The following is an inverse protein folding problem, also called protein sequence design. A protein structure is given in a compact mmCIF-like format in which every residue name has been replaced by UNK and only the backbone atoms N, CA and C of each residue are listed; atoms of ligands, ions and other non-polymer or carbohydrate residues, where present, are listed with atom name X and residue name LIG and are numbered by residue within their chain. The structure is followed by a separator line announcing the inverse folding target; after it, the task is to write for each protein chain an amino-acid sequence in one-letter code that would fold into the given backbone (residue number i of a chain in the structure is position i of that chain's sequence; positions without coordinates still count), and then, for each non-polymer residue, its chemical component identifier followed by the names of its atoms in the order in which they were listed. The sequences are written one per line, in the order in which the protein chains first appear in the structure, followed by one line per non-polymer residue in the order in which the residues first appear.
data_IF_127114030800
#
_entry.id   IF_127114030800
#
_cell.length_a   1.000
_cell.length_b   1.000
_cell.length_c   1.000
_cell.angle_alpha   90.00
_cell.angle_beta   90.00
_cell.angle_gamma   90.00
#
_symmetry.space_group_name_H-M   'P 1'
#
loop_
_entity.id
_entity.type
_entity.pdbx_description
1 polymer ?
#
# COMPACT_ATOMS: atom_id res chain seq x y z
N UNK A 1 -2.35 1.27 -34.87
CA UNK A 1 -2.49 2.77 -34.67
C UNK A 1 -2.86 2.94 -33.02
N UNK A 2 -3.70 2.04 -32.50
CA UNK A 2 -3.72 2.15 -30.71
C UNK A 2 -2.49 1.84 -30.27
N UNK A 3 -1.72 1.44 -30.42
CA UNK A 3 -0.54 0.74 -29.85
C UNK A 3 0.66 2.11 -29.57
N UNK A 4 0.56 2.62 -30.93
CA UNK A 4 1.29 3.30 -31.35
C UNK A 4 0.95 5.00 -30.95
N UNK A 5 -0.06 5.23 -30.73
CA UNK A 5 -0.80 6.36 -29.63
C UNK A 5 -0.43 6.10 -28.45
N UNK A 6 -0.58 4.75 -28.18
CA UNK A 6 -0.49 4.52 -26.57
C UNK A 6 1.16 4.78 -26.56
N UNK A 7 1.91 4.43 -27.16
CA UNK A 7 3.38 4.84 -27.08
C UNK A 7 3.29 6.29 -27.08
N UNK A 8 3.15 7.17 -27.97
CA UNK A 8 3.02 8.68 -28.13
C UNK A 8 2.59 9.07 -26.86
N UNK A 9 1.34 8.98 -26.07
CA UNK A 9 0.51 9.48 -24.93
C UNK A 9 1.78 8.85 -23.37
N UNK A 10 2.70 7.43 -23.80
CA UNK A 10 3.02 7.28 -22.95
C UNK A 10 4.33 8.11 -22.53
N UNK A 11 4.81 9.02 -23.46
CA UNK A 11 5.89 10.42 -23.13
C UNK A 11 4.90 11.06 -21.84
N UNK A 12 3.71 11.62 -22.47
CA UNK A 12 2.89 12.41 -21.27
C UNK A 12 2.59 12.12 -20.07
N UNK A 13 1.54 10.73 -20.05
CA UNK A 13 0.66 10.08 -19.11
C UNK A 13 1.29 8.78 -18.90
N UNK A 14 0.80 8.53 -17.51
CA UNK A 14 1.54 7.65 -16.55
C UNK A 14 0.87 6.38 -16.84
N UNK A 15 1.64 5.01 -17.59
CA UNK A 15 0.89 4.06 -17.90
C UNK A 15 -0.64 4.08 -18.93
N UNK A 16 -0.36 4.73 -20.34
CA UNK A 16 -1.38 4.72 -21.25
C UNK A 16 -1.92 2.81 -21.39
N UNK A 17 -2.58 2.42 -21.26
CA UNK A 17 -2.67 1.22 -21.94
C UNK A 17 -3.80 1.27 -23.67
N UNK A 18 -2.77 -0.11 -24.24
CA UNK A 18 -3.39 0.40 -25.48
C UNK A 18 -4.97 -0.26 -26.08
N UNK A 19 -5.44 -0.91 -24.91
CA UNK A 19 -6.48 -1.15 -25.05
C UNK A 19 -7.65 -0.46 -24.05
N UNK A 20 -6.89 0.35 -23.83
CA UNK A 20 -7.92 1.74 -22.82
C UNK A 20 -8.08 2.96 -24.22
N UNK A 21 -6.79 3.37 -24.97
CA UNK A 21 -6.56 4.12 -25.57
C UNK A 21 -7.20 3.99 -27.10
N UNK A 22 -7.54 2.66 -27.48
CA UNK A 22 -8.24 1.61 -28.06
C UNK A 22 -9.98 2.05 -28.56
N UNK A 23 -10.10 2.71 -27.27
CA UNK A 23 -11.72 2.91 -27.08
C UNK A 23 -11.56 4.51 -26.95
N UNK A 24 -10.70 5.27 -26.89
CA UNK A 24 -10.44 6.62 -27.38
C UNK A 24 -11.47 7.55 -26.30
N UNK A 25 -10.72 7.00 -24.98
CA UNK A 25 -11.50 7.86 -23.63
C UNK A 25 -11.10 9.49 -24.16
N UNK A 26 -11.82 10.24 -23.19
CA UNK A 26 -11.85 11.80 -23.41
C UNK A 26 -10.13 11.75 -22.71
N UNK A 27 -9.76 12.81 -22.95
CA UNK A 27 -8.29 13.33 -22.27
C UNK A 27 -7.82 13.48 -21.16
N UNK A 28 -9.02 14.03 -20.42
CA UNK A 28 -9.45 14.46 -19.34
C UNK A 28 -8.79 13.26 -18.25
N UNK A 29 -9.67 11.43 -18.80
CA UNK A 29 -9.58 10.45 -18.25
C UNK A 29 -7.96 10.15 -17.84
N UNK A 30 -6.63 10.02 -18.54
CA UNK A 30 -5.43 10.17 -18.29
C UNK A 30 -4.79 11.45 -17.17
N UNK A 31 -5.39 12.58 -17.77
CA UNK A 31 -4.91 12.94 -16.21
C UNK A 31 -5.05 13.41 -15.02
N UNK A 32 -6.88 12.77 -14.78
CA UNK A 32 -7.31 12.45 -13.55
C UNK A 32 -6.52 11.35 -12.99
N UNK A 33 -6.55 10.62 -13.99
CA UNK A 33 -5.57 8.99 -13.60
C UNK A 33 -4.37 9.19 -12.81
N UNK A 34 -3.62 10.26 -13.91
CA UNK A 34 -2.39 10.47 -13.56
C UNK A 34 -2.08 11.01 -12.03
N UNK A 35 -3.04 11.80 -12.15
CA UNK A 35 -3.54 12.69 -10.53
C UNK A 35 -3.32 12.04 -9.62
N UNK A 36 -4.11 11.03 -9.29
CA UNK A 36 -4.75 10.12 -9.14
C UNK A 36 -3.39 9.08 -8.88
N UNK A 37 -2.51 8.43 -8.89
CA UNK A 37 -1.78 7.46 -9.11
C UNK A 37 -0.61 8.38 -8.12
N UNK A 38 -0.14 9.83 -8.87
CA UNK A 38 0.68 10.59 -7.87
C UNK A 38 0.40 10.79 -6.55
N UNK A 39 -1.18 11.20 -6.86
CA UNK A 39 -1.01 11.55 -5.08
C UNK A 39 -1.28 10.14 -4.29
N UNK A 40 -1.84 9.02 -4.76
CA UNK A 40 -1.33 7.61 -3.66
C UNK A 40 0.19 7.50 -3.82
N UNK A 41 1.29 7.75 -5.00
CA UNK A 41 1.93 7.69 -4.74
C UNK A 41 3.04 8.51 -3.30
N UNK A 42 2.51 9.66 -3.36
CA UNK A 42 3.24 10.45 -2.47
C UNK A 42 2.42 10.45 -1.12
N UNK A 43 1.08 10.04 -1.19
CA UNK A 43 0.54 9.67 0.42
C UNK A 43 1.28 8.11 1.05
N UNK A 44 1.28 7.74 0.43
CA UNK A 44 2.03 5.93 1.06
C UNK A 44 3.35 6.53 1.52
N UNK A 45 4.26 7.36 0.45
CA UNK A 45 5.56 7.48 1.08
C UNK A 45 5.72 8.50 2.31
N UNK A 46 4.55 9.41 1.99
CA UNK A 46 4.40 9.78 3.69
C UNK A 46 3.93 8.95 4.65
N UNK A 47 2.99 7.97 4.66
CA UNK A 47 2.78 6.66 5.32
C UNK A 47 4.26 5.88 5.65
N UNK A 48 4.91 5.59 4.94
CA UNK A 48 6.42 4.69 5.15
C UNK A 48 7.26 5.97 5.73
N UNK A 49 7.44 6.89 5.46
CA UNK A 49 8.13 7.78 6.44
C UNK A 49 7.51 8.04 7.78
N UNK A 50 6.29 8.19 8.54
CA UNK A 50 6.14 8.17 9.39
C UNK A 50 6.33 7.41 10.20
N UNK A 51 5.76 5.94 9.83
CA UNK A 51 5.87 4.40 10.05
C UNK A 51 7.43 4.32 10.08
N UNK A 52 8.35 4.68 9.72
CA UNK A 52 9.70 4.30 10.11
C UNK A 52 10.18 5.88 11.20
N UNK A 53 9.87 7.01 11.35
CA UNK A 53 10.10 7.72 12.58
C UNK A 53 9.37 7.06 13.58
N UNK A 54 7.75 6.69 14.04
CA UNK A 54 7.94 6.12 14.70
C UNK A 54 8.59 4.52 15.46
N UNK A 55 8.43 3.98 14.26
CA UNK A 55 9.24 2.89 14.97
C UNK A 55 10.17 3.20 15.22
N UNK A 56 11.78 4.20 14.70
CA UNK A 56 12.85 4.76 15.45
C UNK A 56 12.25 5.11 16.82
N UNK A 57 11.42 6.08 17.66
CA UNK A 57 10.94 6.69 18.61
C UNK A 57 10.66 5.85 19.12
N UNK A 58 9.50 4.68 18.94
CA UNK A 58 8.62 4.02 19.63
C UNK A 58 10.21 2.68 20.48
N UNK A 59 11.09 2.55 19.14
CA UNK A 59 12.37 1.26 19.22
C UNK A 59 11.52 0.15 19.11
N UNK A 60 10.18 0.31 18.50
CA UNK A 60 9.29 -1.03 18.37
C UNK A 60 8.34 -0.60 16.81
N UNK A 61 8.40 -2.15 16.45
CA UNK A 61 7.36 -2.81 15.08
C UNK A 61 6.41 -3.21 15.77
N UNK A 62 5.29 -2.32 15.21
CA UNK A 62 3.47 -3.21 15.38
C UNK A 62 3.42 -3.68 13.94
N UNK A 63 3.86 -4.93 14.49
CA UNK A 63 3.72 -6.28 13.15
C UNK A 63 4.79 -7.08 13.00
N UNK A 64 5.04 -7.45 12.05
CA UNK A 64 6.08 -8.15 11.62
C UNK A 64 6.58 -7.79 10.69
N UNK A 65 8.15 -7.51 10.26
CA UNK A 65 8.54 -7.27 8.81
C UNK A 65 8.30 -8.13 7.78
N UNK A 66 8.04 -9.17 8.10
CA UNK A 66 7.83 -10.33 7.19
C UNK A 66 5.93 -9.73 6.29
N UNK A 67 5.40 -9.07 6.40
CA UNK A 67 4.71 -8.71 5.91
C UNK A 67 5.16 -7.50 4.85
N UNK A 68 6.15 -6.87 5.15
CA UNK A 68 6.73 -6.03 4.29
C UNK A 68 7.37 -6.88 2.47
N UNK A 69 7.78 -8.58 3.19
CA UNK A 69 8.41 -8.86 2.08
C UNK A 69 7.47 -9.26 0.56
N UNK A 70 6.26 -8.85 0.97
CA UNK A 70 4.91 -9.29 0.15
C UNK A 70 5.33 -7.94 -0.33
N UNK A 71 5.18 -7.12 -0.08
CA UNK A 71 4.91 -5.46 -0.53
C UNK A 71 6.52 -4.75 -1.53
N UNK A 72 7.61 -5.72 -0.73
CA UNK A 72 8.80 -5.25 -1.84
C UNK A 72 9.03 -6.44 -3.04
N UNK A 73 8.02 -7.30 -3.04
CA UNK A 73 8.12 -8.34 -4.06
C UNK A 73 6.92 -7.57 -4.99
N UNK A 74 6.14 -7.05 -4.77
CA UNK A 74 4.98 -6.35 -5.30
C UNK A 74 5.76 -5.46 -6.21
N UNK A 75 6.15 -4.18 -5.13
CA UNK A 75 7.00 -3.25 -5.98
C UNK A 75 8.04 -3.44 -6.87
N UNK A 76 8.99 -4.83 -6.95
CA UNK A 76 9.73 -4.94 -7.62
C UNK A 76 9.23 -5.38 -8.58
N UNK A 77 8.25 -6.14 -8.77
CA UNK A 77 7.53 -7.55 -9.90
C UNK A 77 6.72 -6.30 -10.72
N UNK A 78 5.62 -5.41 -10.33
CA UNK A 78 5.07 -4.58 -10.95
C UNK A 78 6.21 -3.27 -11.39
N UNK A 79 6.98 -2.96 -11.14
CA UNK A 79 8.23 -1.90 -11.49
C UNK A 79 8.21 -2.38 -13.57
N UNK A 80 8.42 -3.51 -13.24
CA UNK A 80 9.34 -4.31 -14.49
C UNK A 80 7.86 -4.45 -15.54
N UNK A 81 6.60 -5.39 -15.02
CA UNK A 81 5.71 -5.62 -15.73
C UNK A 81 4.93 -4.78 -15.95
N UNK A 82 4.58 -3.93 -15.27
CA UNK A 82 3.65 -2.26 -15.36
C UNK A 82 4.31 -1.28 -15.87
N UNK A 83 5.36 -1.26 -15.69
CA UNK A 83 6.02 0.43 -16.07
C UNK A 83 6.71 0.16 -17.59
N UNK A 84 6.26 1.52 -18.66
CA UNK A 84 7.02 1.28 -19.86
C UNK A 84 7.99 2.45 -19.77
N UNK A 85 8.48 3.12 -19.05
CA UNK A 85 9.21 4.35 -18.84
C UNK A 85 10.09 4.09 -17.86
N UNK A 86 11.32 4.36 -18.23
CA UNK A 86 12.31 4.56 -17.10
C UNK A 86 12.41 5.53 -15.67
N UNK A 87 11.03 6.23 -15.87
CA UNK A 87 10.83 7.25 -15.16
C UNK A 87 9.94 6.78 -14.07
N UNK A 88 8.60 6.05 -14.99
CA UNK A 88 8.24 5.18 -13.91
C UNK A 88 8.62 3.68 -13.04
N UNK A 89 9.84 3.33 -14.00
CA UNK A 89 10.73 2.54 -13.29
C UNK A 89 11.37 3.04 -11.87
N UNK A 90 11.84 4.28 -12.35
CA UNK A 90 12.79 5.08 -11.09
C UNK A 90 11.63 5.50 -9.62
N UNK A 91 10.32 6.05 -10.08
CA UNK A 91 9.47 5.76 -9.01
C UNK A 91 8.98 4.76 -7.72
N UNK A 92 8.58 3.60 -8.79
CA UNK A 92 8.58 2.20 -8.12
C UNK A 92 10.12 2.00 -7.42
N UNK A 93 11.18 1.91 -7.62
CA UNK A 93 12.51 2.02 -7.21
C UNK A 93 12.52 2.69 -5.99
N UNK A 94 11.96 3.93 -6.09
CA UNK A 94 11.83 4.89 -4.74
C UNK A 94 10.93 4.36 -3.60
N UNK A 95 10.16 3.54 -3.75
CA UNK A 95 9.41 2.85 -2.90
C UNK A 95 10.45 2.02 -2.52
N UNK A 96 10.49 1.17 -3.16
CA UNK A 96 11.65 -0.19 -2.52
C UNK A 96 12.59 0.85 -1.91
N UNK A 97 13.06 1.84 -2.21
CA UNK A 97 13.76 2.59 -1.09
C UNK A 97 13.06 2.71 -0.02
N UNK A 98 12.32 3.05 0.15
CA UNK A 98 11.41 3.33 1.41
C UNK A 98 11.05 2.02 2.39
N UNK A 99 11.23 1.10 1.38
CA UNK A 99 10.83 0.04 2.47
C UNK A 99 12.28 -0.91 2.46
N UNK A 100 13.20 -0.63 2.21
CA UNK A 100 14.88 -1.11 2.28
C UNK A 100 14.67 -0.25 4.25
N UNK A 101 14.73 1.32 3.54
CA UNK A 101 15.10 1.79 4.89
C UNK A 101 14.11 1.63 5.70
N UNK A 102 12.72 1.44 6.02
CA UNK A 102 11.92 0.97 6.97
C UNK A 102 12.74 -0.76 7.34
N UNK A 103 12.84 -1.34 6.85
CA UNK A 103 13.55 -3.07 7.41
C UNK A 103 14.85 -2.30 8.27
N UNK A 104 15.34 -1.31 7.26
CA UNK A 104 16.91 -1.32 8.13
C UNK A 104 16.83 -0.44 9.71
N UNK A 105 15.76 0.19 9.74
CA UNK A 105 15.44 0.89 11.00
C UNK A 105 14.92 -0.01 11.93
N UNK A 106 13.87 -0.87 11.51
CA UNK A 106 12.88 -1.92 12.23
C UNK A 106 13.85 -3.02 12.83
N UNK A 107 14.94 -3.49 12.00
CA UNK A 107 15.84 -4.25 12.13
C UNK A 107 16.91 -4.26 12.91
N UNK A 108 17.59 -2.89 13.29
CA UNK A 108 17.95 -2.19 13.91
C UNK A 108 17.84 -1.72 15.63
N UNK A 109 16.22 -1.45 15.52
CA UNK A 109 15.68 -0.75 16.36
C UNK A 109 14.53 -1.06 17.32
N UNK A 110 14.29 -2.10 16.93
CA UNK A 110 13.16 -3.09 17.32
C UNK A 110 13.51 -4.01 17.24
N UNK A 111 14.21 -5.31 16.74
CA UNK A 111 14.64 -6.30 16.49
C UNK A 111 16.23 -6.54 17.86
N UNK A 112 16.08 -7.85 18.57
CA UNK A 112 16.58 -8.74 18.90
C UNK A 112 18.10 -8.72 18.14
N UNK A 113 19.58 -8.97 18.60
CA UNK A 113 20.01 -8.60 17.88
C UNK A 113 20.32 -10.15 17.50
N UNK A 114 19.89 -11.43 18.23
CA UNK A 114 20.01 -12.46 18.01
C UNK A 114 18.65 -13.06 17.22
N UNK A 115 17.97 -12.28 16.65
CA UNK A 115 16.51 -12.36 15.77
C UNK A 115 16.91 -11.49 14.23
N UNK A 116 17.83 -10.74 14.39
CA UNK A 116 18.45 -10.06 12.87
C UNK A 116 18.58 -10.51 11.86
N UNK A 117 19.57 -11.25 11.81
CA UNK A 117 20.18 -12.54 10.79
C UNK A 117 19.14 -13.36 10.50
N UNK A 118 18.15 -13.97 11.55
CA UNK A 118 17.09 -14.83 11.06
C UNK A 118 16.08 -14.00 9.97
N UNK A 119 15.87 -12.75 10.49
CA UNK A 119 14.70 -12.46 9.89
C UNK A 119 15.32 -11.38 8.40
N UNK A 120 16.64 -11.23 8.46
CA UNK A 120 16.64 -10.74 7.14
C UNK A 120 17.20 -12.17 6.04
N UNK A 121 17.24 -13.35 6.69
CA UNK A 121 17.42 -14.50 5.75
C UNK A 121 15.90 -15.02 5.33
N UNK A 122 14.96 -14.74 6.21
CA UNK A 122 13.65 -14.87 6.06
C UNK A 122 12.89 -13.83 4.98
N UNK A 123 13.10 -12.63 5.21
CA UNK A 123 12.94 -11.67 4.46
C UNK A 123 13.89 -11.86 2.61
N UNK A 124 15.02 -12.40 2.97
CA UNK A 124 16.21 -12.68 1.14
C UNK A 124 15.12 -13.87 0.56
N UNK A 125 14.42 -14.61 1.33
CA UNK A 125 13.65 -16.20 1.01
C UNK A 125 12.30 -15.80 0.65
N UNK A 126 11.90 -14.70 1.13
CA UNK A 126 10.20 -14.37 1.01
C UNK A 126 10.27 -13.90 -0.01
N UNK A 127 11.03 -12.47 -0.50
CA UNK A 127 10.87 -11.35 -1.21
C UNK A 127 10.82 -12.48 -2.58
N UNK A 128 11.75 -13.34 -3.26
CA UNK A 128 11.78 -13.86 -4.44
C UNK A 128 10.62 -14.97 -4.25
N UNK A 129 10.42 -15.61 -3.39
CA UNK A 129 9.38 -16.29 -3.09
C UNK A 129 8.06 -15.80 -4.04
N UNK A 130 7.72 -14.83 -3.06
CA UNK A 130 6.35 -13.96 -3.53
C UNK A 130 6.77 -13.61 -5.04
N UNK A 131 7.49 -13.14 -5.36
CA UNK A 131 7.66 -12.57 -6.44
C UNK A 131 7.43 -13.72 -7.67
N UNK A 132 8.19 -14.93 -7.41
CA UNK A 132 7.68 -16.23 -8.46
C UNK A 132 6.08 -16.50 -8.59
N UNK A 133 5.77 -16.45 -7.14
CA UNK A 133 3.83 -16.40 -6.81
C UNK A 133 3.32 -15.43 -7.59
N UNK A 134 3.41 -14.24 -7.35
CA UNK A 134 3.03 -13.02 -8.61
C UNK A 134 3.58 -13.59 -9.93
N UNK A 135 4.34 -13.89 -10.17
CA UNK A 135 5.00 -14.77 -11.42
C UNK A 135 3.69 -15.33 -12.20
N UNK A 136 3.31 -16.45 -11.31
CA UNK A 136 2.36 -17.95 -11.64
C UNK A 136 1.01 -17.13 -11.29
N UNK A 137 0.54 -16.19 -10.73
CA UNK A 137 -0.99 -15.87 -10.54
C UNK A 137 -0.84 -14.91 -12.11
N UNK A 138 -0.07 -14.05 -12.13
CA UNK A 138 0.17 -12.83 -13.43
C UNK A 138 0.16 -14.15 -14.81
N UNK A 139 0.32 -15.43 -14.75
CA UNK A 139 0.28 -16.58 -16.29
C UNK A 139 -0.92 -16.97 -15.99
N UNK A 140 -1.87 -16.99 -15.04
CA UNK A 140 -3.26 -17.39 -14.69
C UNK A 140 -4.21 -16.76 -15.01
N UNK A 141 -3.96 -15.21 -14.82
CA UNK A 141 -4.58 -14.28 -15.27
C UNK A 141 -4.06 -13.42 -16.59
N UNK A 142 -3.48 -13.84 -17.64
CA UNK A 142 -3.28 -12.85 -18.83
C UNK A 142 -4.06 -11.53 -18.71
N UNK A 143 -3.74 -10.73 -18.34
CA UNK A 143 -3.78 -9.15 -18.68
C UNK A 143 -3.16 -8.11 -19.31
N UNK A 144 -3.33 -7.10 -20.11
CA UNK A 144 -2.74 -6.02 -20.68
C UNK A 144 -1.72 -6.05 -18.95
N UNK A 145 -0.68 -5.64 -19.32
CA UNK A 145 0.33 -5.47 -18.09
C UNK A 145 0.04 -5.96 -16.76
N UNK A 146 -0.98 -6.81 -16.46
CA UNK A 146 -1.21 -7.89 -15.50
C UNK A 146 -2.11 -6.99 -14.11
N UNK A 147 -2.68 -5.77 -14.52
CA UNK A 147 -3.51 -5.06 -13.73
C UNK A 147 -4.34 -5.87 -13.40
N UNK A 148 -5.11 -6.47 -13.89
CA UNK A 148 -6.28 -7.21 -13.32
C UNK A 148 -5.61 -8.43 -11.65
N UNK A 149 -4.46 -9.00 -12.07
CA UNK A 149 -3.53 -9.45 -10.96
C UNK A 149 -3.07 -8.41 -9.81
N UNK A 150 -2.64 -7.16 -10.39
CA UNK A 150 -2.55 -6.16 -10.04
C UNK A 150 -3.45 -5.57 -8.59
N UNK A 151 -4.42 -5.43 -9.13
CA UNK A 151 -5.59 -5.11 -8.95
C UNK A 151 -6.19 -5.66 -7.31
N UNK A 152 -6.16 -7.37 -7.57
CA UNK A 152 -6.45 -8.46 -6.86
C UNK A 152 -5.03 -8.69 -5.86
N UNK A 153 -3.93 -8.77 -6.23
CA UNK A 153 -2.66 -9.07 -5.58
C UNK A 153 -2.65 -7.93 -4.31
N UNK A 154 -2.83 -6.42 -5.39
CA UNK A 154 -2.83 -5.19 -4.16
C UNK A 154 -3.72 -5.60 -3.13
N UNK A 155 -5.00 -5.31 -3.20
CA UNK A 155 -5.90 -5.43 -2.58
C UNK A 155 -6.32 -6.91 -1.27
N UNK A 156 -5.57 -8.35 -1.74
CA UNK A 156 -5.24 -8.59 -0.92
C UNK A 156 -3.77 -8.85 0.16
N UNK A 157 -3.10 -8.16 -0.49
CA UNK A 157 -2.20 -7.47 0.18
C UNK A 157 -2.37 -6.55 1.30
N UNK A 158 -3.15 -5.89 1.11
CA UNK A 158 -3.78 -4.90 2.48
C UNK A 158 -4.67 -4.99 3.81
N UNK A 159 -5.24 -6.55 3.23
CA UNK A 159 -6.02 -7.49 3.94
C UNK A 159 -5.64 -7.52 5.41
N UNK A 160 -4.35 -8.27 5.20
CA UNK A 160 -3.78 -8.75 6.78
C UNK A 160 -3.02 -7.78 7.38
N UNK A 161 -2.36 -6.54 6.59
CA UNK A 161 -2.16 -5.73 7.03
C UNK A 161 -2.70 -5.20 7.99
N UNK A 162 -3.60 -4.41 6.92
CA UNK A 162 -5.01 -3.62 7.90
C UNK A 162 -5.31 -4.02 9.09
N UNK A 163 -6.27 -5.93 9.14
CA UNK A 163 -6.92 -6.60 10.47
C UNK A 163 -6.03 -6.58 11.31
N UNK A 164 -4.51 -7.45 10.44
CA UNK A 164 -3.49 -7.61 11.38
C UNK A 164 -2.74 -6.39 12.52
N UNK A 165 -2.64 -5.23 11.90
CA UNK A 165 -2.85 -4.04 12.89
C UNK A 165 -3.82 -3.76 14.00
N UNK A 166 -5.35 -4.16 13.55
CA UNK A 166 -6.40 -3.70 14.63
C UNK A 166 -5.99 -5.12 15.99
N UNK A 167 -5.80 -6.23 14.97
CA UNK A 167 -5.31 -7.15 16.08
C UNK A 167 -4.24 -7.19 16.66
N UNK A 168 -3.36 -6.58 16.50
CA UNK A 168 -2.38 -6.55 17.43
C UNK A 168 -2.57 -5.40 18.39
N UNK A 169 -3.24 -4.02 18.19
CA UNK A 169 -4.00 -3.63 19.49
C UNK A 169 -5.01 -4.21 20.36
N UNK A 170 -5.59 -4.87 19.91
CA UNK A 170 -6.66 -5.65 20.80
C UNK A 170 -6.15 -6.51 21.45
N UNK A 171 -4.94 -7.52 21.03
CA UNK A 171 -4.43 -8.52 21.82
C UNK A 171 -3.28 -7.64 22.52
N UNK A 172 -2.53 -6.85 22.28
CA UNK A 172 -1.47 -5.86 23.57
C UNK A 172 -2.40 -4.84 24.38
N UNK A 173 -3.27 -4.29 24.12
CA UNK A 173 -3.91 -3.17 24.92
C UNK A 173 -2.73 -1.91 24.78
N UNK A 174 -1.37 -1.72 24.22
CA UNK A 174 -0.74 -1.09 24.22
C UNK A 174 -0.79 -0.22 22.43
N UNK A 175 -0.16 1.14 22.56
CA UNK A 175 -0.44 1.86 21.30
C UNK A 175 0.87 2.05 20.84
N UNK A 176 2.15 1.33 21.41
CA UNK A 176 3.48 1.52 20.70
C UNK A 176 3.59 0.76 19.75
N UNK A 177 4.09 1.39 18.91
CA UNK A 177 4.16 1.51 17.56
C UNK A 177 3.61 1.33 16.52
N UNK A 178 2.60 1.78 17.05
CA UNK A 178 1.23 2.37 16.44
C UNK A 178 1.05 4.38 16.50
N UNK A 179 0.68 4.78 15.51
CA UNK A 179 0.13 6.04 15.55
C UNK A 179 -1.07 6.03 15.05
N UNK A 180 -2.21 6.69 16.26
CA UNK A 180 -3.14 7.68 15.90
C UNK A 180 -2.98 8.20 14.39
N UNK A 181 -2.13 9.45 14.89
CA UNK A 181 -2.23 10.94 14.63
C UNK A 181 -3.50 11.87 14.24
N UNK A 182 -4.36 11.67 15.18
CA UNK A 182 -5.11 12.63 15.49
C UNK A 182 -6.86 12.91 13.98
N UNK A 183 -7.74 12.62 14.35
CA UNK A 183 -8.64 13.37 14.15
C UNK A 183 -8.72 14.87 13.41
N UNK A 184 -7.98 15.35 12.56
CA UNK A 184 -7.58 16.37 12.14
C UNK A 184 -7.76 18.23 13.03
N UNK A 185 -8.00 18.25 14.05
CA UNK A 185 -8.40 19.67 14.78
C UNK A 185 -7.68 19.83 16.50
N UNK A 186 -7.15 19.25 16.55
CA UNK A 186 -6.43 19.97 18.24
C UNK A 186 -5.14 19.67 18.59
N UNK A 187 -4.05 20.45 18.19
CA UNK A 187 -2.47 20.48 19.04
C UNK A 187 -1.33 20.27 18.02
N UNK A 188 -0.74 21.13 17.52
CA UNK A 188 0.65 21.17 17.42
C UNK A 188 2.04 20.04 17.88
N UNK A 189 1.48 19.18 17.02
CA UNK A 189 3.26 18.49 16.65
C UNK A 189 2.63 17.56 15.46
N UNK A 190 3.33 17.59 14.63
CA UNK A 190 2.88 17.31 13.39
C UNK A 190 3.38 15.52 13.04
N UNK A 191 2.88 14.53 12.99
CA UNK A 191 3.36 13.09 12.24
C UNK A 191 1.77 12.42 11.89
N UNK A 192 0.79 13.04 10.52
CA UNK A 192 -0.27 12.55 10.43
C UNK A 192 0.15 10.98 9.24
N UNK A 193 0.55 10.26 10.03
CA UNK A 193 0.47 8.85 9.43
C UNK A 193 -0.84 7.92 9.09
N UNK A 194 -2.14 8.37 9.46
CA UNK A 194 -3.29 7.37 9.33
C UNK A 194 -3.75 7.93 8.13
N UNK A 195 -4.22 9.01 8.38
CA UNK A 195 -5.05 9.83 7.55
C UNK A 195 -4.36 9.55 5.71
N UNK A 196 -2.54 9.51 6.01
CA UNK A 196 -2.40 9.69 4.86
C UNK A 196 -2.60 8.34 4.25
N UNK A 197 -2.88 7.28 4.99
CA UNK A 197 -3.09 5.79 4.37
C UNK A 197 -4.34 5.35 3.85
N UNK A 198 -5.22 6.14 5.05
CA UNK A 198 -6.42 5.57 4.37
C UNK A 198 -6.94 6.84 3.29
N UNK A 199 -6.14 8.11 2.89
CA UNK A 199 -6.32 8.73 2.02
C UNK A 199 -5.83 7.75 0.59
N UNK A 200 -4.47 6.99 1.02
CA UNK A 200 -4.01 6.06 0.14
C UNK A 200 -4.46 5.53 -0.72
N UNK A 201 -5.53 4.42 0.51
CA UNK A 201 -6.34 3.26 -0.20
C UNK A 201 -7.30 3.95 -0.61
N UNK A 202 -7.99 5.23 -0.22
CA UNK A 202 -9.25 5.72 -0.95
C UNK A 202 -8.68 6.22 -2.47
N UNK A 203 -7.60 7.27 -2.47
CA UNK A 203 -7.14 7.96 -4.22
C UNK A 203 -6.73 6.08 -4.99
N UNK A 204 -6.21 5.10 -4.34
CA UNK A 204 -5.91 3.61 -5.30
C UNK A 204 -7.49 2.99 -5.16
N UNK A 205 -8.08 2.92 -5.12
CA UNK A 205 -9.97 2.54 -5.06
C UNK A 205 -10.18 3.87 -6.19
N UNK A 206 -10.28 4.90 -6.00
CA UNK A 206 -10.69 5.83 -6.64
C UNK A 206 -10.18 5.98 -8.25
N UNK A 207 -8.99 5.54 -8.22
CA UNK A 207 -8.20 5.01 -9.83
C UNK A 207 -9.23 4.39 -10.19
N UNK A 208 -9.00 3.10 -9.51
CA UNK A 208 -9.60 1.97 -10.17
C UNK A 208 -11.62 1.86 -10.74
N UNK A 209 -11.69 3.24 -9.82
CA UNK A 209 -13.40 3.13 -9.98
C UNK A 209 -13.71 4.43 -10.71
N UNK A 210 -12.33 5.13 -11.15
CA UNK A 210 -12.32 6.13 -12.02
C UNK A 210 -12.22 5.58 -13.71
N UNK A 211 -11.63 4.46 -13.46
CA UNK A 211 -11.03 3.96 -14.73
C UNK A 211 -12.29 2.63 -15.46
N UNK A 212 -13.07 2.07 -14.01
CA UNK A 212 -14.26 1.93 -14.49
C UNK A 212 -15.16 2.63 -15.09
N UNK A 213 -15.47 3.75 -14.84
CA UNK A 213 -16.69 4.84 -15.16
C UNK A 213 -16.44 5.29 -16.86
N UNK A 214 -15.19 5.32 -17.03
CA UNK A 214 -14.69 5.82 -18.46
C UNK A 214 -15.28 4.59 -19.40
N UNK A 215 -14.39 3.24 -18.73
CA UNK A 215 -13.84 2.17 -19.87
C UNK A 215 -14.25 1.19 -19.24
N UNK A 216 -15.76 1.09 -19.19
CA UNK A 216 -16.09 -0.12 -17.99
C UNK A 216 -15.93 -1.83 -18.76
N UNK A 217 -15.78 -1.39 -20.06
CA UNK A 217 -15.53 -3.23 -20.98
C UNK A 217 -14.20 -3.53 -20.41
N UNK A 218 -13.37 -2.72 -20.44
CA UNK A 218 -11.89 -3.24 -19.64
C UNK A 218 -11.25 -3.43 -18.06
N UNK A 219 -12.71 -2.75 -17.78
CA UNK A 219 -12.23 -2.87 -16.29
C UNK A 219 -13.39 -3.12 -15.31
N UNK A 220 -14.46 -3.55 -16.19
CA UNK A 220 -15.34 -4.81 -15.49
C UNK A 220 -15.61 -5.61 -14.30
N UNK A 221 -13.96 -5.93 -14.27
CA UNK A 221 -13.81 -6.97 -13.13
C UNK A 221 -13.86 -6.33 -11.86
N UNK A 222 -13.17 -4.88 -11.70
CA UNK A 222 -13.36 -3.61 -11.08
C UNK A 222 -14.79 -3.68 -10.27
N UNK A 223 -15.96 -4.29 -11.03
CA UNK A 223 -17.16 -3.69 -11.01
C UNK A 223 -18.26 -5.39 -10.50
N UNK A 224 -17.35 -5.79 -9.92
CA UNK A 224 -18.39 -7.18 -9.76
C UNK A 224 -18.62 -7.46 -8.42
N UNK A 225 -19.19 -7.73 -7.61
CA UNK A 225 -19.52 -7.76 -6.48
C UNK A 225 -18.30 -8.18 -5.08
N UNK A 226 -17.81 -9.55 -5.83
CA UNK A 226 -16.11 -9.84 -5.22
C UNK A 226 -15.33 -8.63 -5.24
N UNK A 227 -15.12 -8.17 -5.72
CA UNK A 227 -14.59 -6.71 -6.02
C UNK A 227 -14.80 -5.43 -4.96
N UNK A 228 -16.08 -5.39 -5.20
CA UNK A 228 -16.49 -4.05 -4.26
C UNK A 228 -16.73 -4.55 -2.70
N UNK A 229 -17.37 -5.96 -2.80
CA UNK A 229 -16.98 -6.55 -1.14
C UNK A 229 -15.45 -6.39 -0.84
N UNK A 230 -14.58 -6.78 -1.96
CA UNK A 230 -13.43 -6.70 -1.59
C UNK A 230 -12.65 -5.15 -0.61
N UNK A 231 -13.20 -4.59 -1.98
CA UNK A 231 -12.67 -2.47 -1.43
C UNK A 231 -13.33 -2.85 0.07
N UNK A 232 -14.63 -2.79 0.22
CA UNK A 232 -15.18 -2.77 1.47
C UNK A 232 -14.59 -3.12 2.93
N UNK A 233 -14.42 -4.84 2.32
CA UNK A 233 -13.69 -5.03 3.39
C UNK A 233 -11.80 -4.48 4.02
N UNK A 234 -11.46 -4.24 2.66
CA UNK A 234 -10.15 -3.63 2.92
C UNK A 234 -10.43 -1.95 3.65
N UNK A 235 -11.18 -1.52 3.31
CA UNK A 235 -11.51 0.21 3.68
C UNK A 235 -12.07 -0.17 5.42
N UNK A 236 -12.68 -1.33 5.39
CA UNK A 236 -13.42 -1.09 6.83
C UNK A 236 -12.25 -0.94 8.27
N UNK A 237 -11.14 -1.74 8.10
CA UNK A 237 -9.73 -1.57 8.62
C UNK A 237 -9.68 -0.67 8.75
N UNK A 238 -9.52 0.01 8.28
CA UNK A 238 -8.68 1.80 8.69
C UNK A 238 -9.76 2.50 8.77
N UNK A 239 -11.05 2.54 8.77
CA UNK A 239 -12.19 2.97 8.95
C UNK A 239 -12.60 2.61 10.85
N UNK A 240 -12.34 1.44 11.06
CA UNK A 240 -13.02 0.81 12.91
C UNK A 240 -11.69 0.88 13.58
N UNK A 241 -10.04 1.77 12.80
CA UNK A 241 -8.84 1.55 13.62
C UNK A 241 -9.01 2.94 14.47
N UNK A 242 -9.52 3.66 13.84
CA UNK A 242 -8.80 5.03 15.00
C UNK A 242 -10.05 4.58 16.26
N UNK A 243 -11.21 3.96 16.36
CA UNK A 243 -11.85 3.75 17.47
C UNK A 243 -11.25 2.67 18.85
N UNK A 244 -10.88 1.83 17.65
CA UNK A 244 -9.92 0.37 18.71
C UNK A 244 -8.87 1.54 19.34
N UNK A 245 -8.25 2.00 18.35
CA UNK A 245 -7.04 2.71 19.07
C UNK A 245 -7.40 3.52 20.33
N UNK A 246 -8.36 4.64 20.09
CA UNK A 246 -8.78 5.15 21.26
C UNK A 246 -9.16 4.85 22.65
N UNK A 247 -10.31 3.18 22.08
CA UNK A 247 -9.86 2.38 23.18
C UNK A 247 -8.55 1.87 23.73
N UNK A 248 -7.80 1.34 22.86
CA UNK A 248 -6.83 0.71 23.65
C UNK A 248 -5.59 2.06 24.03
N UNK A 249 -5.63 3.33 24.27
CA UNK A 249 -4.67 4.60 24.62
C UNK A 249 -6.10 4.63 26.05
N UNK A 250 -7.17 4.52 26.25
CA UNK A 250 -7.76 4.60 27.35
C UNK A 250 -7.03 3.33 28.10
N UNK A 251 -7.11 2.27 27.92
CA UNK A 251 -6.92 1.18 28.64
C UNK A 251 -5.47 1.07 29.13
N UNK A 252 -4.54 1.80 28.34
CA UNK A 252 -3.26 1.91 28.18
C UNK A 252 -2.86 2.74 30.11
N UNK A 253 -3.86 3.74 29.62
CA UNK A 253 -3.79 5.13 30.87
C UNK A 253 -4.39 4.61 32.24
N UNK A 254 -5.47 3.47 31.62
CA UNK A 254 -6.49 2.83 33.39
C UNK A 254 -4.84 2.32 34.03
N UNK A 255 -4.66 1.58 32.94
CA UNK A 255 -3.56 0.44 33.81
C UNK A 255 -2.42 1.09 34.68
N UNK A 256 -1.95 2.36 33.62
CA UNK A 256 -0.62 3.40 34.62
C UNK A 256 -1.26 3.76 35.66
N UNK A 257 -2.47 4.20 36.18
CA UNK A 257 -2.92 4.43 37.17
C UNK A 257 -3.41 3.91 38.01
N UNK A 258 -3.40 2.57 37.60
CA UNK A 258 -3.30 1.23 38.77
C UNK A 258 -2.04 1.13 39.53
N UNK A 259 -1.55 1.44 38.40
CA UNK A 259 -0.02 0.79 38.73
C UNK A 259 0.80 1.62 39.72
N UNK A 260 0.22 2.74 40.26
CA UNK A 260 0.85 3.97 40.67
C UNK A 260 -0.36 4.25 42.21
#
# INVERSE_FOLDING_TARGET
MAFEISKKWGSYHLIPQSADVALNPPESYFFITDFLIIACGILYTLCYMFYTIRTYSDRFVAGTVQFLSATMAYEIYYAYVCTTTNFQRACFFVWFLFDVTFVSVALRYAYAPDERGRTVVKLLWQTPAWMAFLWYVGKCWPDEREQKTAFFTGLYLELPIGWGQIWYLVQRRDTKGQSLEICAWMDDQANGTRITRYLGCITAFLVFIWRYINIPENWSYVGNWWSIGGMIVTLLPEAVYPFFYVWAHRKEREEKVKTI
#
